data_IF_473991276746
#
_entry.id   IF_473991276746
#
_cell.length_a   1.000
_cell.length_b   1.000
_cell.length_c   1.000
_cell.angle_alpha   90.00
_cell.angle_beta   90.00
_cell.angle_gamma   90.00
#
_symmetry.space_group_name_H-M   'P 1'
#
loop_
_entity.id
_entity.type
_entity.pdbx_description
1 polymer ?
#
# COMPACT_ATOMS: atom_id res chain seq x y z
N UNK A 1 24.31 5.63 3.91
CA UNK A 1 23.29 4.60 3.28
C UNK A 1 22.83 5.03 2.25
N UNK A 2 22.09 3.64 1.23
CA UNK A 2 21.72 3.99 -0.54
C UNK A 2 20.08 4.99 -0.39
N UNK A 3 19.58 4.48 0.92
CA UNK A 3 18.34 4.42 1.44
C UNK A 3 18.00 5.79 1.81
N UNK A 4 19.45 6.82 2.39
CA UNK A 4 19.20 8.19 2.41
C UNK A 4 19.14 9.24 1.61
N UNK A 5 19.90 8.50 0.18
CA UNK A 5 20.13 9.51 -1.00
C UNK A 5 18.63 8.98 -1.34
N UNK A 6 17.68 8.52 -1.95
CA UNK A 6 16.82 8.26 -2.21
C UNK A 6 15.32 9.33 -1.27
N UNK A 7 15.25 8.86 0.25
CA UNK A 7 14.26 9.31 0.96
C UNK A 7 14.71 11.03 1.61
N UNK A 8 15.75 11.46 1.08
CA UNK A 8 16.79 12.72 1.83
C UNK A 8 17.35 11.90 3.10
N UNK A 9 18.53 12.83 3.29
CA UNK A 9 19.29 12.44 4.24
C UNK A 9 18.11 13.00 5.26
N UNK A 10 18.10 12.70 6.25
CA UNK A 10 17.15 12.69 7.38
C UNK A 10 17.26 13.81 8.30
N UNK A 11 17.31 14.89 7.74
CA UNK A 11 17.95 16.36 8.86
C UNK A 11 16.70 16.78 9.97
N UNK A 12 15.98 15.56 9.74
CA UNK A 12 15.03 15.60 11.41
C UNK A 12 15.25 15.06 12.48
N UNK A 13 16.55 14.07 12.17
CA UNK A 13 16.71 13.23 13.33
C UNK A 13 16.81 13.91 14.57
N UNK A 14 17.84 15.10 14.40
CA UNK A 14 18.15 15.97 15.78
C UNK A 14 16.69 16.32 16.53
N UNK A 15 15.30 16.24 16.05
CA UNK A 15 14.28 17.44 16.50
C UNK A 15 13.35 16.41 16.56
N UNK A 16 13.56 14.51 16.78
CA UNK A 16 12.96 13.94 16.94
C UNK A 16 12.84 13.42 18.55
N UNK A 17 14.38 13.60 19.47
CA UNK A 17 14.32 13.26 20.43
C UNK A 17 14.28 13.46 21.61
N UNK A 18 12.72 13.89 21.75
CA UNK A 18 11.83 14.34 22.62
C UNK A 18 10.41 14.31 22.49
N UNK A 19 9.73 14.10 21.16
CA UNK A 19 8.32 13.66 20.81
C UNK A 19 8.04 12.46 20.96
N UNK A 20 7.03 11.45 22.58
CA UNK A 20 6.47 10.63 22.49
C UNK A 20 5.36 10.10 21.16
N UNK A 21 5.27 8.99 20.78
CA UNK A 21 4.26 8.53 19.73
C UNK A 21 3.06 8.91 20.16
N UNK A 22 2.64 9.10 21.19
CA UNK A 22 1.19 9.86 21.62
C UNK A 22 1.57 11.34 21.22
N UNK A 23 2.23 11.96 21.02
CA UNK A 23 2.73 13.43 20.50
C UNK A 23 2.55 13.74 18.80
N UNK A 24 2.44 12.60 18.19
CA UNK A 24 2.55 12.27 16.99
C UNK A 24 0.82 12.95 16.32
N UNK A 25 0.68 13.79 15.71
CA UNK A 25 -0.70 14.37 14.79
C UNK A 25 -0.88 13.49 13.91
N UNK A 26 -2.03 12.62 13.79
CA UNK A 26 -2.69 12.06 12.65
C UNK A 26 -3.66 12.99 12.22
N UNK A 27 -3.84 12.80 10.38
CA UNK A 27 -4.61 13.67 9.25
C UNK A 27 -4.86 12.43 8.70
N UNK A 28 -6.24 12.31 8.29
CA UNK A 28 -6.88 11.43 7.31
C UNK A 28 -5.91 11.92 6.04
N UNK A 29 -4.89 10.71 5.73
CA UNK A 29 -4.64 10.88 4.32
C UNK A 29 -5.68 11.31 3.10
N UNK A 30 -5.11 11.69 2.01
CA UNK A 30 -6.13 12.28 0.62
C UNK A 30 -5.61 11.06 -0.52
N UNK A 31 -5.99 9.70 -0.34
CA UNK A 31 -5.41 9.02 -1.57
C UNK A 31 -5.93 9.42 -2.93
N UNK A 32 -6.66 10.79 -3.00
CA UNK A 32 -7.15 10.55 -4.69
C UNK A 32 -6.35 11.64 -4.70
N UNK A 33 -5.35 12.86 -3.65
CA UNK A 33 -3.88 13.23 -4.28
C UNK A 33 -3.13 12.68 -4.62
N UNK A 34 -2.47 11.31 -4.17
CA UNK A 34 -1.93 10.32 -4.98
C UNK A 34 -2.14 10.32 -6.65
N UNK A 35 -3.81 9.84 -6.90
CA UNK A 35 -4.22 9.96 -8.54
C UNK A 35 -4.16 11.04 -8.70
N UNK A 36 -4.05 12.13 -8.62
CA UNK A 36 -3.78 13.34 -9.34
C UNK A 36 -2.61 13.86 -9.94
N UNK A 37 -1.40 13.51 -8.76
CA UNK A 37 -0.17 13.62 -9.02
C UNK A 37 0.11 12.51 -9.91
N UNK A 38 -0.22 11.02 -9.84
CA UNK A 38 -0.12 10.23 -10.72
C UNK A 38 -0.49 11.01 -12.15
N UNK A 39 -1.10 11.25 -12.78
CA UNK A 39 -2.02 11.78 -13.92
C UNK A 39 -0.66 13.17 -14.07
N UNK A 40 -0.77 13.93 -13.33
CA UNK A 40 -0.10 15.00 -13.35
C UNK A 40 1.54 14.77 -14.23
N UNK A 41 1.76 13.79 -13.25
CA UNK A 41 3.27 13.09 -13.84
C UNK A 41 3.38 12.60 -15.32
N UNK A 42 2.25 11.21 -15.62
CA UNK A 42 1.81 10.94 -16.40
C UNK A 42 2.35 12.46 -17.97
N UNK A 43 1.60 12.98 -17.67
CA UNK A 43 1.12 14.28 -18.71
C UNK A 43 2.01 15.00 -19.03
N UNK A 44 2.88 15.42 -17.82
CA UNK A 44 3.98 15.76 -18.21
C UNK A 44 5.64 15.20 -18.85
N UNK A 45 5.31 13.85 -18.47
CA UNK A 45 6.22 12.95 -19.29
C UNK A 45 5.87 12.57 -21.05
N UNK A 46 4.43 12.78 -21.08
CA UNK A 46 4.14 12.61 -22.38
C UNK A 46 3.99 13.75 -23.03
N UNK A 47 3.73 15.05 -22.23
CA UNK A 47 4.27 16.12 -22.96
C UNK A 47 5.80 16.62 -23.58
N UNK A 48 6.67 15.79 -23.00
CA UNK A 48 7.94 15.96 -23.07
C UNK A 48 8.54 17.41 -22.32
N UNK A 49 7.51 17.29 -20.71
CA UNK A 49 8.01 18.43 -20.29
C UNK A 49 9.42 18.65 -19.95
N UNK A 50 10.10 19.97 -19.44
CA UNK A 50 11.05 20.23 -18.83
C UNK A 50 11.48 18.99 -17.34
N UNK A 51 13.22 18.60 -17.16
CA UNK A 51 13.64 18.17 -16.06
C UNK A 51 13.41 18.58 -14.83
N UNK A 52 13.16 19.52 -15.07
CA UNK A 52 12.66 20.33 -13.74
C UNK A 52 11.20 20.23 -13.15
N UNK A 53 10.28 20.46 -13.96
CA UNK A 53 9.53 20.45 -13.86
C UNK A 53 8.92 18.79 -13.26
N UNK A 54 9.49 17.61 -14.17
CA UNK A 54 9.42 16.55 -13.86
C UNK A 54 9.62 16.24 -12.52
N UNK A 55 11.09 16.41 -11.84
CA UNK A 55 11.59 16.43 -10.69
C UNK A 55 10.53 17.05 -9.84
N UNK A 56 9.64 18.28 -9.85
CA UNK A 56 9.17 18.96 -9.21
C UNK A 56 8.13 18.24 -8.91
N UNK A 57 7.41 17.27 -9.53
CA UNK A 57 5.79 16.86 -10.09
C UNK A 57 6.36 15.04 -8.71
N UNK A 58 7.36 14.89 -9.02
CA UNK A 58 7.66 13.62 -8.44
C UNK A 58 8.25 13.86 -7.17
N UNK A 59 8.52 15.06 -6.53
CA UNK A 59 9.23 15.09 -5.27
C UNK A 59 7.39 15.28 -4.97
N UNK A 60 6.61 16.35 -4.97
CA UNK A 60 5.69 15.94 -4.67
C UNK A 60 4.80 14.80 -4.08
N UNK A 61 4.61 14.50 -5.36
CA UNK A 61 4.09 12.62 -5.14
C UNK A 61 4.61 11.70 -4.40
N UNK A 62 6.20 11.90 -3.88
CA UNK A 62 6.80 10.77 -3.30
C UNK A 62 7.10 12.08 -1.56
N UNK A 63 6.80 12.96 -1.55
CA UNK A 63 6.01 13.79 -0.30
C UNK A 63 4.78 13.27 -0.17
N UNK A 64 3.77 13.36 -1.15
CA UNK A 64 2.46 12.67 -0.63
C UNK A 64 2.58 11.33 -0.33
N UNK A 65 3.43 10.06 -0.61
CA UNK A 65 3.27 8.76 -0.19
C UNK A 65 4.10 8.38 0.71
N UNK A 66 4.98 9.02 0.94
CA UNK A 66 5.60 8.86 2.28
C UNK A 66 4.76 9.25 3.59
N UNK A 67 3.73 10.66 3.10
CA UNK A 67 3.03 10.85 4.28
C UNK A 67 1.39 9.98 4.21
N UNK A 68 1.04 9.31 3.24
CA UNK A 68 -0.05 8.40 3.23
C UNK A 68 0.46 6.85 4.48
N UNK A 69 1.75 6.28 3.82
CA UNK A 69 2.59 5.76 4.79
C UNK A 69 2.68 5.68 6.09
N UNK A 70 3.08 7.15 6.64
CA UNK A 70 3.18 7.05 7.64
C UNK A 70 2.05 7.65 8.27
N UNK A 71 1.05 7.85 8.08
CA UNK A 71 -0.81 7.41 8.67
C UNK A 71 -1.01 6.36 8.51
N UNK A 72 -0.88 5.89 7.40
CA UNK A 72 -1.19 4.56 7.27
C UNK A 72 -0.76 3.79 8.78
N UNK A 73 0.72 3.83 9.17
CA UNK A 73 1.70 3.35 10.34
C UNK A 73 0.65 4.10 11.51
N UNK A 74 0.44 5.01 11.78
CA UNK A 74 -0.02 5.64 13.29
C UNK A 74 -1.93 5.40 13.15
N UNK A 75 -2.01 4.94 12.18
CA UNK A 75 -3.57 4.62 12.02
C UNK A 75 -3.78 2.84 12.76
N UNK A 76 -2.99 2.14 12.12
CA UNK A 76 -2.54 0.89 12.36
C UNK A 76 -2.04 0.98 13.94
N UNK A 77 -1.25 1.51 14.06
CA UNK A 77 -0.86 1.38 15.98
C UNK A 77 -2.05 2.06 16.95
N UNK A 78 -2.43 3.08 16.56
CA UNK A 78 -4.03 3.35 17.09
C UNK A 78 -4.73 2.65 17.65
N UNK A 79 -5.11 2.08 16.23
CA UNK A 79 -5.97 0.64 16.11
C UNK A 79 -5.82 -0.10 17.29
N UNK A 80 -4.79 -0.67 17.26
CA UNK A 80 -4.03 -1.78 17.87
C UNK A 80 -3.79 -1.60 19.42
N UNK A 81 -3.64 -0.55 19.83
CA UNK A 81 -3.62 -0.22 21.03
C UNK A 81 -4.65 0.13 21.89
N UNK A 82 -6.27 0.26 20.90
CA UNK A 82 -7.64 0.24 22.18
C UNK A 82 -8.64 -0.56 20.30
N UNK A 83 -8.21 -1.31 20.90
CA UNK A 83 -9.45 -2.72 19.86
C UNK A 83 -10.91 -1.79 20.50
N UNK A 84 -11.71 -1.20 21.25
CA UNK A 84 -12.78 -0.65 21.33
C UNK A 84 -13.01 0.49 20.69
N UNK A 85 -11.65 1.50 20.28
CA UNK A 85 -12.11 2.83 19.77
C UNK A 85 -12.56 2.31 18.31
N UNK A 86 -13.96 2.32 18.12
CA UNK A 86 -14.31 2.79 16.64
C UNK A 86 -14.06 3.70 15.75
N UNK A 87 -13.21 5.12 16.14
CA UNK A 87 -12.57 5.73 15.04
C UNK A 87 -11.21 5.51 14.91
N UNK A 88 -10.35 5.13 15.52
CA UNK A 88 -9.08 4.74 15.47
C UNK A 88 -9.28 3.54 14.27
N UNK A 89 -10.44 2.74 15.01
CA UNK A 89 -10.36 1.04 13.72
C UNK A 89 -11.15 1.62 12.29
N UNK A 90 -11.95 2.80 12.24
CA UNK A 90 -12.15 3.13 10.81
C UNK A 90 -11.25 4.05 9.76
N UNK A 91 -10.33 4.93 11.01
CA UNK A 91 -8.95 5.29 10.17
C UNK A 91 -8.14 4.17 9.46
N UNK A 92 -8.20 3.37 10.37
CA UNK A 92 -7.40 2.56 9.79
C UNK A 92 -7.63 1.59 8.46
N UNK A 93 -9.27 1.21 8.78
CA UNK A 93 -9.88 0.60 7.65
C UNK A 93 -9.69 1.09 6.31
N UNK A 94 -10.17 3.06 6.42
CA UNK A 94 -9.66 3.93 5.46
C UNK A 94 -8.42 3.42 4.96
N UNK A 95 -7.15 3.69 5.74
CA UNK A 95 -5.61 3.41 4.98
C UNK A 95 -5.74 2.57 4.14
N UNK A 96 -6.11 1.18 4.72
CA UNK A 96 -6.13 -0.02 4.73
C UNK A 96 -6.89 -0.59 3.18
N UNK A 97 -8.16 -0.08 2.98
CA UNK A 97 -9.00 0.28 1.92
C UNK A 97 -8.75 1.15 0.61
N UNK A 98 -7.35 2.18 1.29
CA UNK A 98 -6.98 2.98 -0.08
C UNK A 98 -5.64 2.17 -0.42
N UNK A 99 -4.88 1.60 0.17
CA UNK A 99 -3.23 1.25 -0.24
C UNK A 99 -3.23 0.29 -1.47
N UNK A 100 -4.71 -0.55 -2.00
CA UNK A 100 -3.57 -0.89 -3.07
C UNK A 100 -3.89 -0.18 -4.23
N UNK A 101 -4.80 0.79 -4.06
CA UNK A 101 -5.03 2.30 -4.92
C UNK A 101 -3.50 2.77 -5.08
N UNK A 102 -3.18 3.20 -3.96
CA UNK A 102 -2.15 4.13 -3.72
C UNK A 102 -0.43 3.25 -3.74
N UNK A 103 -0.97 1.73 -3.97
CA UNK A 103 0.54 0.91 -4.58
C UNK A 103 0.41 0.95 -6.21
N UNK A 104 -0.95 0.69 -6.21
CA UNK A 104 -1.04 0.99 -7.80
C UNK A 104 -0.52 2.75 -8.32
N UNK A 105 -0.35 3.35 -7.79
CA UNK A 105 -0.03 5.10 -8.24
C UNK A 105 1.28 4.74 -8.33
N UNK A 106 2.26 4.09 -7.33
CA UNK A 106 3.59 3.94 -7.53
C UNK A 106 4.12 3.28 -8.81
N UNK A 107 3.72 2.50 -8.67
CA UNK A 107 3.71 1.26 -10.24
C UNK A 107 3.66 2.05 -11.33
N UNK A 108 2.51 3.00 -11.39
CA UNK A 108 2.32 3.83 -12.30
C UNK A 108 3.48 5.09 -12.73
N UNK A 109 3.30 6.11 -11.83
CA UNK A 109 4.74 6.71 -11.61
C UNK A 109 6.27 6.23 -12.25
N UNK A 110 6.55 5.06 -11.76
CA UNK A 110 7.96 4.18 -11.84
C UNK A 110 7.22 3.77 -13.41
N UNK A 111 6.74 3.11 -13.81
CA UNK A 111 6.13 2.85 -14.90
C UNK A 111 6.36 3.78 -16.33
N UNK A 112 5.78 5.01 -15.87
CA UNK A 112 5.54 6.19 -16.76
C UNK A 112 7.08 7.16 -16.93
N UNK A 113 7.86 6.84 -15.89
CA UNK A 113 9.56 6.94 -15.57
C UNK A 113 10.12 6.22 -16.75
N UNK A 114 9.91 4.99 -16.32
CA UNK A 114 10.87 3.93 -16.78
C UNK A 114 10.75 4.07 -18.61
N UNK A 115 9.57 4.32 -18.94
CA UNK A 115 9.63 4.17 -19.96
C UNK A 115 9.40 6.07 -21.26
N UNK A 116 9.53 6.42 -20.15
CA UNK A 116 9.89 8.45 -20.68
C UNK A 116 10.95 8.50 -21.15
N UNK A 117 10.81 9.46 -22.28
CA UNK A 117 12.32 10.07 -22.74
C UNK A 117 13.64 10.49 -22.05
N UNK A 118 13.10 10.90 -20.39
CA UNK A 118 14.07 10.76 -19.18
C UNK A 118 14.40 9.75 -18.37
N UNK A 119 14.12 8.37 -18.98
CA UNK A 119 14.50 7.58 -17.91
C UNK A 119 15.99 7.24 -18.07
N UNK A 120 16.85 7.29 -19.13
CA UNK A 120 18.61 7.12 -17.84
C UNK A 120 18.48 8.25 -17.26
N UNK A 121 17.90 9.76 -17.64
CA UNK A 121 18.30 10.33 -16.34
C UNK A 121 17.81 10.35 -14.85
N UNK A 122 16.12 9.86 -15.10
CA UNK A 122 15.74 9.43 -13.91
C UNK A 122 16.62 8.27 -13.02
N UNK A 123 16.36 7.43 -13.94
CA UNK A 123 16.93 5.76 -13.46
C UNK A 123 18.60 6.03 -12.79
N UNK A 124 19.15 7.08 -13.34
CA UNK A 124 20.86 7.49 -13.03
C UNK A 124 20.97 8.35 -11.52
N UNK A 125 19.89 9.82 -11.79
CA UNK A 125 20.30 10.38 -11.08
C UNK A 125 19.17 10.65 -9.60
N UNK A 126 18.07 10.02 -10.37
CA UNK A 126 16.90 10.31 -9.04
C UNK A 126 16.43 9.13 -8.32
N UNK A 127 16.20 7.90 -9.21
CA UNK A 127 16.03 6.73 -8.75
C UNK A 127 17.37 5.48 -8.23
N UNK A 128 18.55 5.85 -9.29
CA UNK A 128 19.42 5.22 -8.22
C UNK A 128 19.52 3.82 -9.03
N UNK A 129 19.24 3.77 -10.27
CA UNK A 129 19.29 2.29 -10.86
C UNK A 129 17.75 1.47 -10.48
N UNK A 130 17.06 1.92 -9.90
CA UNK A 130 15.89 1.49 -9.37
C UNK A 130 14.83 1.03 -10.71
N UNK A 131 15.26 1.90 -11.63
CA UNK A 131 13.80 2.00 -12.96
C UNK A 131 14.20 0.43 -13.75
N UNK A 132 15.72 0.40 -14.29
CA UNK A 132 15.88 -0.36 -14.92
C UNK A 132 15.58 -1.94 -14.40
N UNK A 133 16.35 -1.46 -12.49
CA UNK A 133 15.78 -3.16 -12.63
C UNK A 133 14.39 -3.58 -11.64
N UNK A 134 13.55 -2.90 -11.68
CA UNK A 134 12.75 -3.29 -11.01
C UNK A 134 11.63 -3.17 -12.15
N UNK A 135 11.82 -2.29 -13.08
CA UNK A 135 10.42 -1.60 -14.20
C UNK A 135 10.88 -1.77 -15.46
N UNK A 136 12.37 -2.29 -15.39
CA UNK A 136 12.79 -2.58 -17.57
C UNK A 136 12.17 -3.58 -18.02
N UNK A 137 11.89 -4.32 -17.24
CA UNK A 137 10.90 -5.24 -18.21
C UNK A 137 9.41 -5.25 -18.69
N UNK A 138 9.43 -5.75 -20.32
CA UNK A 138 8.05 -5.11 -20.48
C UNK A 138 7.13 -6.15 -20.31
N UNK A 139 7.40 -6.95 -19.95
CA UNK A 139 6.28 -8.50 -19.19
C UNK A 139 6.30 -8.33 -17.49
N UNK A 140 6.77 -7.77 -17.18
CA UNK A 140 6.93 -7.39 -15.61
C UNK A 140 5.33 -7.27 -15.31
N UNK A 141 4.93 -8.11 -14.39
CA UNK A 141 3.57 -8.02 -13.63
C UNK A 141 3.38 -6.44 -12.86
N UNK A 142 2.46 -5.61 -13.19
CA UNK A 142 2.03 -4.26 -12.30
C UNK A 142 0.67 -4.53 -12.45
N UNK A 143 0.29 -3.80 -11.07
CA UNK A 143 -0.68 -3.53 -10.72
C UNK A 143 -1.68 -3.01 -11.74
N UNK A 144 -2.64 -3.65 -12.23
CA UNK A 144 -4.01 -3.05 -12.72
C UNK A 144 -5.04 -2.91 -11.92
N UNK A 145 -5.92 -2.07 -12.78
CA UNK A 145 -7.63 -2.20 -12.28
C UNK A 145 -7.92 -3.32 -11.69
N UNK A 146 -8.14 -4.40 -13.10
CA UNK A 146 -8.34 -5.61 -11.92
C UNK A 146 -7.61 -6.79 -10.64
N UNK A 147 -6.54 -6.23 -10.08
CA UNK A 147 -5.69 -6.72 -9.86
C UNK A 147 -5.67 -5.56 -8.21
N UNK A 148 -6.12 -4.55 -8.60
CA UNK A 148 -6.59 -3.26 -7.24
C UNK A 148 -7.78 -3.23 -6.87
N UNK A 149 -9.13 -4.16 -7.63
CA UNK A 149 -10.22 -4.26 -7.25
C UNK A 149 -10.31 -5.86 -6.70
N UNK A 150 -9.50 -6.56 -6.62
CA UNK A 150 -8.99 -8.11 -5.84
C UNK A 150 -8.71 -7.56 -4.65
N UNK A 151 -7.70 -6.59 -4.99
CA UNK A 151 -7.18 -6.54 -3.60
C UNK A 151 -7.87 -5.74 -2.56
N UNK A 152 -8.68 -5.08 -2.78
CA UNK A 152 -9.81 -4.07 -2.51
C UNK A 152 -10.56 -5.17 -1.68
N UNK A 153 -11.28 -6.16 -2.74
CA UNK A 153 -11.99 -7.10 -1.62
C UNK A 153 -11.56 -7.94 -1.12
N UNK A 154 -10.54 -8.33 -1.04
CA UNK A 154 -9.79 -8.70 -0.02
C UNK A 154 -9.50 -8.03 1.50
N UNK A 155 -8.77 -6.86 1.12
CA UNK A 155 -8.73 -5.71 2.80
C UNK A 155 -10.23 -5.95 2.96
N UNK A 156 -11.33 -5.77 2.15
CA UNK A 156 -12.60 -5.69 2.50
C UNK A 156 -13.30 -6.87 3.26
N UNK A 157 -12.91 -8.12 2.82
CA UNK A 157 -13.20 -9.27 3.70
C UNK A 157 -12.49 -9.61 4.84
N UNK A 158 -11.32 -9.10 4.86
CA UNK A 158 -10.67 -9.53 6.06
C UNK A 158 -11.17 -8.21 6.92
N UNK A 159 -11.60 -7.18 6.87
CA UNK A 159 -12.12 -6.04 7.84
C UNK A 159 -13.68 -6.90 8.55
N UNK A 160 -13.89 -7.20 7.61
CA UNK A 160 -15.47 -8.44 8.06
C UNK A 160 -15.17 -9.35 9.05
N UNK A 161 -13.93 -9.90 8.25
CA UNK A 161 -13.66 -11.32 9.28
C UNK A 161 -12.96 -10.87 10.98
N UNK A 162 -12.31 -9.60 10.83
CA UNK A 162 -12.23 -8.88 11.99
C UNK A 162 -13.46 -8.37 13.14
N UNK A 163 -14.34 -7.70 12.44
CA UNK A 163 -15.57 -7.60 12.81
C UNK A 163 -16.10 -8.58 13.39
N UNK A 164 -16.11 -9.86 12.71
CA UNK A 164 -16.92 -11.39 13.05
C UNK A 164 -16.08 -12.08 14.08
N UNK A 165 -14.90 -11.69 14.27
CA UNK A 165 -14.01 -12.05 15.34
C UNK A 165 -13.96 -11.43 16.69
N UNK A 166 -14.30 -10.58 16.62
CA UNK A 166 -14.56 -9.15 17.35
C UNK A 166 -15.32 -9.41 18.50
N UNK A 167 -16.25 -10.55 18.39
CA UNK A 167 -17.96 -10.69 18.57
C UNK A 167 -18.12 -11.65 19.29
N UNK A 168 -16.87 -12.63 19.14
CA UNK A 168 -16.55 -13.74 19.95
C UNK A 168 -15.98 -13.57 21.62
N UNK A 169 -16.93 -14.37 22.69
CA UNK A 169 -16.81 -14.28 23.87
C UNK A 169 -16.60 -14.96 24.72
N UNK A 170 -15.68 -15.61 25.49
CA UNK A 170 -15.89 -16.75 26.20
C UNK A 170 -16.38 -16.84 27.64
N UNK A 171 -17.81 -16.16 27.54
CA UNK A 171 -18.79 -16.04 28.12
C UNK A 171 -20.20 -16.46 27.09
N UNK A 172 -19.89 -16.57 26.05
CA UNK A 172 -20.70 -16.74 24.92
C UNK A 172 -21.65 -18.49 24.86
N UNK A 173 -23.06 -18.61 24.85
CA UNK A 173 -23.10 -19.55 24.81
C UNK A 173 -23.02 -20.34 23.45
N UNK A 174 -23.05 -21.76 23.71
CA UNK A 174 -22.36 -22.72 22.54
C UNK A 174 -23.53 -22.35 20.65
N UNK A 175 -24.50 -21.71 21.36
CA UNK A 175 -25.53 -21.46 20.35
C UNK A 175 -24.87 -20.09 19.65
N UNK A 176 -24.55 -19.42 20.23
CA UNK A 176 -24.00 -17.70 19.73
C UNK A 176 -22.49 -17.98 19.44
N UNK A 177 -21.80 -19.23 19.87
CA UNK A 177 -20.51 -19.27 19.40
C UNK A 177 -20.50 -20.18 17.95
N UNK A 178 -21.45 -20.51 17.56
CA UNK A 178 -22.01 -21.46 16.47
C UNK A 178 -22.44 -20.43 14.69
N UNK A 179 -23.07 -19.84 15.31
CA UNK A 179 -23.66 -18.71 14.63
C UNK A 179 -22.51 -17.48 14.16
N UNK A 180 -21.48 -17.07 14.89
CA UNK A 180 -20.42 -16.35 14.59
C UNK A 180 -19.42 -17.17 13.81
N UNK A 181 -19.55 -18.78 14.45
CA UNK A 181 -18.54 -19.46 13.21
C UNK A 181 -19.06 -19.77 11.79
N UNK A 182 -20.04 -19.61 11.86
CA UNK A 182 -20.53 -19.82 10.80
C UNK A 182 -20.72 -18.36 9.79
N UNK A 183 -20.79 -17.17 10.24
CA UNK A 183 -20.70 -16.18 9.19
C UNK A 183 -19.02 -16.06 9.48
N UNK A 184 -18.31 -16.25 10.22
CA UNK A 184 -16.49 -16.60 9.98
C UNK A 184 -16.00 -17.29 8.70
N UNK A 185 -16.84 -19.02 8.83
CA UNK A 185 -16.62 -19.09 7.61
C UNK A 185 -17.17 -19.25 5.98
N UNK A 186 -18.07 -18.21 6.33
CA UNK A 186 -18.41 -17.84 5.02
C UNK A 186 -17.54 -17.14 4.46
N UNK A 187 -16.98 -15.87 4.92
CA UNK A 187 -15.95 -14.61 4.85
C UNK A 187 -14.47 -15.42 4.55
N UNK A 188 -14.13 -16.40 5.24
CA UNK A 188 -13.11 -17.44 4.92
C UNK A 188 -13.22 -17.73 3.43
N UNK A 189 -14.15 -18.33 3.07
CA UNK A 189 -14.44 -19.36 2.14
C UNK A 189 -14.07 -18.43 0.95
N UNK A 190 -15.10 -16.98 1.32
CA UNK A 190 -14.56 -15.51 0.15
C UNK A 190 -13.23 -15.30 -0.18
N UNK A 191 -12.16 -15.37 0.95
CA UNK A 191 -10.79 -14.76 1.56
C UNK A 191 -9.96 -15.51 0.66
N UNK A 192 -10.25 -16.91 1.06
CA UNK A 192 -9.85 -17.99 -0.12
C UNK A 192 -10.00 -17.90 -1.53
N UNK A 193 -11.36 -17.99 -1.96
CA UNK A 193 -11.69 -17.33 -3.56
C UNK A 193 -10.68 -16.26 -3.89
N UNK A 194 -10.91 -15.27 -3.38
CA UNK A 194 -10.04 -13.56 -3.82
C UNK A 194 -8.64 -13.89 -3.84
N UNK A 195 -8.10 -14.46 -3.21
CA UNK A 195 -6.69 -14.91 -2.92
C UNK A 195 -6.28 -15.55 -3.67
N UNK A 196 -6.80 -16.70 -4.42
CA UNK A 196 -6.81 -17.69 -5.61
C UNK A 196 -6.80 -16.61 -7.07
N UNK A 197 -7.37 -15.78 -6.98
CA UNK A 197 -7.66 -14.83 -7.64
C UNK A 197 -6.37 -14.42 -8.26
N UNK A 198 -5.79 -13.00 -7.25
CA UNK A 198 -5.22 -12.82 -7.10
C UNK A 198 -3.68 -13.85 -7.75
N UNK A 199 -3.30 -14.94 -6.88
CA UNK A 199 -2.60 -15.44 -6.96
C UNK A 199 -2.31 -15.66 -8.69
N UNK A 200 -3.69 -16.10 -9.13
CA UNK A 200 -3.65 -16.51 -11.10
C UNK A 200 -3.30 -15.59 -11.58
N UNK A 201 -3.80 -14.27 -11.12
CA UNK A 201 -3.54 -12.98 -12.06
C UNK A 201 -2.19 -12.70 -11.92
N UNK A 202 -1.42 -12.35 -10.61
CA UNK A 202 -0.40 -12.54 -10.44
C UNK A 202 0.58 -13.62 -11.09
N UNK A 203 -0.06 -14.69 -11.46
CA UNK A 203 1.23 -15.64 -12.36
C UNK A 203 1.22 -16.57 -11.44
N UNK A 204 1.26 -16.68 -10.11
CA UNK A 204 1.39 -17.83 -9.43
C UNK A 204 0.61 -18.81 -9.33
N UNK A 205 0.79 -20.23 -8.81
CA UNK A 205 0.31 -21.18 -8.80
C UNK A 205 -0.82 -21.59 -7.54
N UNK A 206 -0.25 -20.96 -6.53
CA UNK A 206 -0.53 -20.23 -5.35
C UNK A 206 -0.44 -19.19 -4.22
N UNK A 207 -1.62 -18.52 -3.71
CA UNK A 207 -1.20 -17.78 -2.75
C UNK A 207 -0.03 -17.71 -1.85
N UNK A 208 0.25 -18.69 -1.09
CA UNK A 208 1.19 -18.91 -0.49
C UNK A 208 2.40 -18.47 -1.17
N UNK A 209 2.79 -19.14 -2.78
CA UNK A 209 4.11 -18.57 -3.47
C UNK A 209 4.05 -17.17 -3.45
N UNK A 210 2.79 -16.25 -3.89
CA UNK A 210 2.61 -15.17 -4.12
C UNK A 210 2.86 -14.68 -3.04
N UNK A 211 2.74 -14.74 -1.76
CA UNK A 211 3.00 -14.32 -0.14
C UNK A 211 4.55 -14.22 0.11
N UNK A 212 5.30 -15.94 -0.37
CA UNK A 212 6.22 -15.88 0.24
C UNK A 212 7.64 -14.71 -0.90
N UNK A 213 6.82 -15.11 -2.53
CA UNK A 213 7.41 -14.12 -3.37
C UNK A 213 7.80 -12.68 -2.85
N UNK A 214 6.43 -12.08 -2.45
CA UNK A 214 6.38 -10.73 -1.65
C UNK A 214 7.54 -10.56 0.02
N UNK A 215 7.59 -11.59 0.34
CA UNK A 215 8.38 -11.38 1.25
C UNK A 215 10.24 -11.61 1.36
N UNK A 216 9.96 -12.15 -0.23
CA UNK A 216 11.65 -12.29 -0.89
C UNK A 216 12.43 -13.99 -0.11
N UNK A 217 11.24 -14.40 0.47
CA UNK A 217 11.85 -15.63 0.78
C UNK A 217 11.51 -17.00 0.04
N UNK A 218 12.45 -17.56 -0.15
CA UNK A 218 12.57 -18.96 -0.82
C UNK A 218 10.95 -19.90 -0.48
N UNK A 219 10.73 -20.98 -1.54
CA UNK A 219 9.47 -21.55 -0.75
C UNK A 219 10.01 -22.87 -0.31
N UNK A 220 11.23 -23.27 -0.36
CA UNK A 220 12.08 -24.68 0.07
C UNK A 220 11.76 -24.77 1.65
#
# INVERSE_FOLDING_TARGET
SRLERIFGANKGSDRVSGLGFEDMEYERPDADELVRLTDNIKNLLDAHSSRKETISALNDFFDAYSHFGTMLTLAMIRSDMDLSDEHCAEEYDYCTGASATVDKCYDDVMLACARSHLSEYLDTYYFGGMLEEGYGDEDGIYADDELVSLQNEESRLLTQYRAVYAKFSAADSYDVYEKHNAEAAQIFIDLVRVRRQIAEKCGYDSYREYCYDGFGRSYD
#
